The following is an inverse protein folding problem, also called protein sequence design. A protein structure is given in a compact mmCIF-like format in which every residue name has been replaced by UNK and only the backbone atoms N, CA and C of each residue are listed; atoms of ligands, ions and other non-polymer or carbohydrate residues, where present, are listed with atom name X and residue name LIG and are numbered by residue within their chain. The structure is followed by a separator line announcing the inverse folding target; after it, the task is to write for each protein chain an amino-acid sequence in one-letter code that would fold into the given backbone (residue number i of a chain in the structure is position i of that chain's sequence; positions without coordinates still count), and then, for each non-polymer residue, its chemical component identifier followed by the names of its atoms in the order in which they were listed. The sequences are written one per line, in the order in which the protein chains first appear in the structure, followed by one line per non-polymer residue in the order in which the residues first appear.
data_IF_494230567473
#
_entry.id   IF_494230567473
#
_cell.length_a   1.000
_cell.length_b   1.000
_cell.length_c   1.000
_cell.angle_alpha   90.00
_cell.angle_beta   90.00
_cell.angle_gamma   90.00
#
_symmetry.space_group_name_H-M   'P 1'
#
loop_
_entity.id
_entity.type
_entity.pdbx_description
1 polymer ?
#
# COMPACT_ATOMS: atom_id res chain seq x y z
N UNK A 1 -1.93 -4.43 -30.49
CA UNK A 1 -2.41 -4.18 -28.75
C UNK A 1 -2.51 -2.94 -28.90
N UNK A 2 -3.96 -2.34 -28.52
CA UNK A 2 -4.51 -1.15 -28.44
C UNK A 2 -4.43 -0.71 -26.89
N UNK A 3 -3.57 -0.55 -26.06
CA UNK A 3 -3.42 0.46 -24.39
C UNK A 3 -2.68 1.22 -25.14
N UNK A 4 -2.85 2.95 -25.00
CA UNK A 4 -2.43 4.36 -25.31
C UNK A 4 -2.73 5.18 -25.01
N UNK A 5 -2.90 5.38 -23.57
CA UNK A 5 -3.83 6.65 -23.57
C UNK A 5 -3.36 8.10 -24.41
N UNK A 6 -3.77 8.77 -24.75
CA UNK A 6 -3.62 9.89 -25.96
C UNK A 6 -4.35 10.80 -25.16
N UNK A 7 -3.22 11.82 -24.50
CA UNK A 7 -3.82 12.88 -23.82
C UNK A 7 -3.28 14.44 -24.91
N UNK A 8 -3.52 15.50 -24.65
CA UNK A 8 -4.06 16.49 -25.31
C UNK A 8 -3.81 17.58 -24.45
N UNK A 9 -2.06 18.03 -24.58
CA UNK A 9 -1.98 18.99 -24.15
C UNK A 9 -0.19 19.45 -24.46
N UNK A 10 -0.30 21.00 -24.82
CA UNK A 10 1.10 21.92 -24.80
C UNK A 10 1.80 21.49 -24.59
N UNK A 11 3.23 22.59 -24.97
CA UNK A 11 4.19 22.87 -24.24
C UNK A 11 3.86 23.55 -23.06
N UNK A 12 3.42 24.27 -22.85
CA UNK A 12 3.32 24.91 -21.99
C UNK A 12 2.25 24.16 -20.77
N UNK A 13 1.61 23.91 -20.57
CA UNK A 13 0.90 22.70 -20.12
C UNK A 13 1.49 21.56 -19.56
N UNK A 14 2.34 20.72 -20.12
CA UNK A 14 3.11 20.31 -19.49
C UNK A 14 3.81 20.73 -18.81
N UNK A 15 4.49 21.75 -19.00
CA UNK A 15 5.32 22.36 -17.90
C UNK A 15 4.49 23.05 -16.48
N UNK A 16 3.39 23.24 -16.78
CA UNK A 16 2.35 23.92 -16.30
C UNK A 16 2.00 22.90 -14.79
N UNK A 17 2.18 21.45 -15.58
CA UNK A 17 2.00 20.37 -14.74
C UNK A 17 2.90 19.94 -13.92
N UNK A 18 4.70 20.28 -14.56
CA UNK A 18 5.73 20.27 -13.94
C UNK A 18 6.75 19.08 -14.94
N UNK A 19 6.45 18.60 -16.28
CA UNK A 19 7.01 17.95 -16.57
C UNK A 19 8.03 18.83 -17.68
N UNK A 20 9.30 18.10 -17.88
CA UNK A 20 10.46 18.55 -18.11
C UNK A 20 10.41 18.20 -19.63
N UNK A 21 10.77 19.36 -20.35
CA UNK A 21 10.34 19.18 -21.80
C UNK A 21 11.61 19.85 -22.47
N UNK A 22 12.22 19.04 -23.17
CA UNK A 22 13.47 19.62 -24.00
C UNK A 22 12.80 20.87 -25.14
N UNK A 23 13.65 21.71 -25.55
CA UNK A 23 13.44 22.65 -26.81
C UNK A 23 12.95 21.77 -27.96
N UNK A 24 13.40 20.55 -28.29
CA UNK A 24 13.20 19.57 -29.32
C UNK A 24 11.98 19.07 -29.43
N UNK A 25 11.43 18.75 -27.92
CA UNK A 25 10.02 17.89 -27.43
C UNK A 25 9.03 19.12 -27.68
N UNK A 26 9.36 20.56 -27.65
CA UNK A 26 7.97 21.38 -27.19
C UNK A 26 8.22 21.76 -28.65
N UNK A 27 9.22 21.87 -29.68
CA UNK A 27 9.32 22.01 -31.02
C UNK A 27 8.42 20.92 -31.79
N UNK A 28 8.43 20.03 -31.49
CA UNK A 28 7.67 18.66 -32.08
C UNK A 28 6.25 18.72 -32.23
N UNK A 29 5.82 18.91 -30.92
CA UNK A 29 4.30 19.02 -30.52
C UNK A 29 4.17 20.57 -31.25
N UNK A 30 4.62 21.11 -31.56
CA UNK A 30 4.11 22.64 -32.04
C UNK A 30 3.95 22.43 -33.55
N UNK A 31 4.69 21.48 -34.38
CA UNK A 31 4.91 21.23 -35.49
C UNK A 31 4.01 20.29 -35.85
N UNK A 32 2.78 19.47 -34.90
CA UNK A 32 2.03 18.37 -34.74
C UNK A 32 2.42 17.17 -34.68
N UNK A 33 3.45 17.16 -34.59
CA UNK A 33 4.12 15.72 -33.75
C UNK A 33 3.68 15.21 -32.09
N UNK A 34 4.14 13.99 -32.35
CA UNK A 34 3.25 13.13 -30.81
C UNK A 34 5.00 13.12 -29.43
N UNK A 35 4.79 12.73 -28.48
CA UNK A 35 5.67 12.99 -27.78
C UNK A 35 4.77 11.45 -26.92
N UNK A 36 5.74 10.41 -27.06
CA UNK A 36 5.46 8.94 -26.27
C UNK A 36 6.42 8.78 -25.34
N UNK A 37 5.80 8.36 -24.43
CA UNK A 37 6.35 7.70 -23.00
C UNK A 37 7.70 7.04 -23.55
N UNK A 38 8.48 6.85 -22.58
CA UNK A 38 9.69 6.16 -22.93
C UNK A 38 9.63 4.68 -23.30
N UNK A 39 8.90 4.05 -22.98
CA UNK A 39 8.21 2.62 -23.13
C UNK A 39 6.93 2.44 -24.40
N UNK A 40 6.71 3.20 -25.13
CA UNK A 40 5.87 3.82 -25.34
C UNK A 40 5.93 3.21 -27.15
N UNK A 41 5.15 3.03 -27.84
CA UNK A 41 5.93 2.33 -29.49
C UNK A 41 5.73 3.15 -30.47
N UNK A 42 7.25 3.72 -30.50
CA UNK A 42 8.08 4.61 -31.33
C UNK A 42 7.94 3.87 -32.41
N UNK A 43 8.59 3.36 -33.35
CA UNK A 43 9.13 2.79 -34.56
C UNK A 43 9.96 3.38 -34.99
N UNK A 44 11.30 2.25 -35.14
CA UNK A 44 13.02 3.21 -35.26
C UNK A 44 12.94 4.02 -36.62
N UNK A 45 12.27 4.32 -37.18
CA UNK A 45 11.99 5.48 -38.12
C UNK A 45 11.39 7.04 -37.28
N UNK A 46 11.17 6.60 -36.13
CA UNK A 46 10.46 8.28 -35.21
C UNK A 46 9.26 8.51 -35.44
N UNK A 47 8.11 7.24 -35.77
CA UNK A 47 6.42 7.23 -35.82
C UNK A 47 5.81 6.70 -35.02
N UNK A 48 4.92 6.91 -35.17
CA UNK A 48 3.82 6.29 -33.86
C UNK A 48 2.34 6.51 -34.95
N UNK A 49 1.70 5.36 -34.96
CA UNK A 49 0.50 5.23 -35.53
C UNK A 49 -0.86 5.92 -34.36
N UNK A 50 -1.08 6.36 -34.84
CA UNK A 50 -2.81 6.50 -33.85
C UNK A 50 -3.80 6.37 -34.25
N UNK A 51 -4.31 5.17 -33.72
CA UNK A 51 -5.66 4.84 -34.15
C UNK A 51 -6.61 5.56 -33.21
N UNK A 52 -7.60 6.13 -34.21
CA UNK A 52 -8.89 6.28 -33.52
C UNK A 52 -10.02 5.90 -33.90
N UNK A 53 -10.59 5.32 -32.58
CA UNK A 53 -11.68 4.39 -33.08
C UNK A 53 -13.32 5.23 -32.52
N UNK A 54 -14.22 5.41 -33.13
CA UNK A 54 -15.44 5.62 -32.61
C UNK A 54 -15.54 4.69 -31.84
N UNK A 55 -16.93 5.11 -30.54
CA UNK A 55 -17.78 5.18 -29.59
C UNK A 55 -18.28 3.23 -29.96
N UNK A 56 -18.08 3.23 -31.24
CA UNK A 56 -18.91 1.70 -31.11
C UNK A 56 -17.93 0.64 -31.60
N UNK A 57 -16.53 0.95 -32.08
CA UNK A 57 -15.73 0.49 -32.04
C UNK A 57 -15.50 0.01 -33.41
N UNK A 58 -16.80 0.12 -34.53
CA UNK A 58 -16.62 0.03 -35.58
C UNK A 58 -16.03 0.46 -36.88
N UNK A 59 -15.70 1.70 -36.35
CA UNK A 59 -14.57 3.07 -37.62
C UNK A 59 -13.60 3.09 -36.50
N UNK A 60 -12.31 2.87 -37.21
CA UNK A 60 -10.74 2.55 -36.37
C UNK A 60 -10.09 3.93 -38.18
N UNK A 61 -10.11 4.89 -37.49
CA UNK A 61 -9.41 6.30 -38.23
C UNK A 61 -7.32 6.02 -37.51
N UNK A 62 -6.69 5.00 -39.33
CA UNK A 62 -5.55 5.34 -38.55
C UNK A 62 -4.39 6.38 -39.19
N UNK A 63 -3.74 7.31 -38.33
CA UNK A 63 -3.05 8.22 -39.15
C UNK A 63 -1.63 8.05 -38.00
N UNK A 64 -0.79 8.17 -39.30
CA UNK A 64 0.81 7.92 -38.91
C UNK A 64 1.62 9.89 -38.27
N UNK A 65 1.81 10.00 -37.38
CA UNK A 65 2.73 11.00 -36.69
C UNK A 65 3.85 10.84 -36.86
N UNK A 66 4.78 11.94 -36.88
CA UNK A 66 6.04 11.88 -36.33
C UNK A 66 5.87 11.51 -34.57
N UNK A 67 6.52 11.02 -34.34
CA UNK A 67 6.56 10.88 -32.77
C UNK A 67 8.19 10.72 -32.11
N UNK A 68 8.51 11.31 -31.02
CA UNK A 68 9.98 10.74 -30.25
C UNK A 68 9.48 10.15 -29.00
N UNK A 69 10.09 9.29 -28.24
CA UNK A 69 9.86 9.00 -26.67
C UNK A 69 10.50 10.41 -26.24
N UNK A 70 9.65 10.77 -25.42
CA UNK A 70 10.09 11.67 -24.03
C UNK A 70 9.92 11.58 -22.82
N UNK A 71 10.77 11.93 -21.73
CA UNK A 71 10.33 12.05 -20.29
C UNK A 71 9.63 12.54 -19.80
N UNK A 72 8.20 11.80 -19.55
CA UNK A 72 7.29 12.44 -19.25
C UNK A 72 6.52 12.58 -17.89
N UNK A 73 7.82 12.53 -16.98
CA UNK A 73 7.84 12.43 -15.38
C UNK A 73 7.27 13.62 -15.14
N UNK A 74 6.90 14.11 -13.82
CA UNK A 74 6.42 14.76 -13.35
C UNK A 74 7.81 15.20 -12.51
N UNK A 75 7.95 16.57 -12.48
CA UNK A 75 9.13 16.75 -11.90
C UNK A 75 9.43 17.29 -10.35
N UNK A 76 8.23 17.32 -9.84
CA UNK A 76 7.58 17.84 -8.85
C UNK A 76 7.86 16.07 -7.77
N UNK A 77 7.93 15.03 -8.06
CA UNK A 77 8.74 13.73 -6.91
C UNK A 77 10.51 13.70 -7.63
N UNK A 78 11.08 13.64 -6.85
CA UNK A 78 12.55 12.95 -7.18
C UNK A 78 12.24 11.41 -6.76
N UNK A 79 12.54 10.47 -7.71
CA UNK A 79 13.07 9.30 -7.36
C UNK A 79 12.29 8.48 -8.82
N UNK A 80 12.88 7.26 -9.03
CA UNK A 80 12.73 5.98 -9.82
C UNK A 80 11.29 5.74 -9.82
N UNK A 81 10.49 6.25 -9.04
CA UNK A 81 9.07 5.93 -8.78
C UNK A 81 8.22 7.37 -9.00
N UNK A 82 9.26 8.71 -9.69
CA UNK A 82 8.20 9.80 -9.79
C UNK A 82 7.32 9.55 -11.00
N UNK A 83 6.02 9.81 -10.55
CA UNK A 83 5.15 9.39 -11.34
C UNK A 83 4.84 10.56 -12.94
N UNK A 84 4.53 9.61 -13.90
CA UNK A 84 4.69 9.55 -15.39
C UNK A 84 3.04 9.87 -16.28
N UNK A 85 3.27 10.98 -17.03
CA UNK A 85 2.42 10.48 -18.09
C UNK A 85 2.57 9.28 -18.84
N UNK A 86 1.70 8.02 -18.95
CA UNK A 86 1.69 7.02 -19.67
C UNK A 86 0.91 7.51 -20.96
N UNK A 87 1.29 6.39 -22.27
CA UNK A 87 0.86 6.78 -23.44
C UNK A 87 1.67 7.99 -24.05
N UNK A 88 0.56 8.29 -25.32
CA UNK A 88 1.08 9.58 -25.87
C UNK A 88 0.55 10.85 -25.89
N UNK A 89 1.14 11.86 -26.08
CA UNK A 89 0.63 13.36 -26.01
C UNK A 89 1.06 13.71 -27.40
N UNK A 90 -0.44 14.90 -27.46
CA UNK A 90 -0.40 15.61 -28.98
C UNK A 90 -0.38 17.04 -28.27
N UNK A 91 -0.32 17.80 -29.36
CA UNK A 91 -0.92 19.10 -29.25
C UNK A 91 -2.38 19.65 -29.37
N UNK A 92 -3.63 20.44 -28.78
CA UNK A 92 -4.29 20.83 -29.35
C UNK A 92 -4.99 21.06 -30.86
N UNK A 93 -4.14 21.64 -31.06
CA UNK A 93 -3.79 22.28 -32.50
C UNK A 93 -3.75 21.31 -33.70
N UNK A 94 -2.94 19.56 -33.25
CA UNK A 94 -2.53 18.42 -33.70
C UNK A 94 -4.22 18.04 -33.91
N UNK A 95 -5.09 17.27 -32.72
CA UNK A 95 -6.17 17.14 -32.60
C UNK A 95 -7.21 17.70 -33.23
N UNK A 96 -7.09 18.74 -33.21
CA UNK A 96 -7.69 19.26 -34.02
C UNK A 96 -7.88 19.48 -35.93
N UNK A 97 -6.69 19.20 -36.40
CA UNK A 97 -6.58 18.60 -37.33
C UNK A 97 -6.50 17.36 -37.96
N UNK A 98 -6.26 16.89 -36.93
CA UNK A 98 -6.48 15.39 -37.17
C UNK A 98 -8.08 15.16 -36.82
N UNK A 99 -9.08 16.12 -36.53
CA UNK A 99 -10.81 15.71 -36.39
C UNK A 99 -11.04 15.11 -35.24
N UNK A 100 -9.67 14.77 -34.16
CA UNK A 100 -9.99 13.70 -33.08
C UNK A 100 -10.93 14.51 -31.73
N UNK A 101 -11.76 13.78 -31.61
CA UNK A 101 -13.00 13.96 -30.24
C UNK A 101 -11.94 14.55 -29.50
N UNK A 102 -11.72 15.63 -28.33
CA UNK A 102 -11.55 15.83 -26.98
C UNK A 102 -12.73 16.27 -26.20
N UNK A 103 -12.53 15.55 -25.02
CA UNK A 103 -12.92 15.88 -23.67
C UNK A 103 -12.11 16.15 -22.50
N UNK A 104 -12.51 17.21 -21.42
CA UNK A 104 -12.03 17.59 -20.28
C UNK A 104 -11.77 16.37 -19.23
N UNK A 105 -11.26 15.63 -19.43
CA UNK A 105 -11.10 14.69 -18.38
C UNK A 105 -10.68 15.00 -16.92
N UNK A 106 -10.01 16.02 -16.81
CA UNK A 106 -9.22 16.66 -15.50
C UNK A 106 -8.90 18.06 -15.56
N UNK A 107 -8.76 18.37 -14.57
CA UNK A 107 -8.47 20.02 -13.69
C UNK A 107 -7.37 19.81 -13.13
N UNK A 108 -5.99 20.53 -13.45
CA UNK A 108 -5.06 20.27 -11.67
C UNK A 108 -4.85 21.91 -11.91
N UNK A 109 -4.94 22.22 -10.71
CA UNK A 109 -4.50 23.41 -9.59
C UNK A 109 -2.99 23.89 -10.04
N UNK A 110 -2.56 25.04 -10.32
CA UNK A 110 -1.37 25.70 -10.74
C UNK A 110 -0.51 25.25 -9.71
N UNK A 111 0.78 24.89 -10.16
CA UNK A 111 1.65 25.23 -8.76
C UNK A 111 1.57 26.33 -8.10
N UNK A 112 1.85 26.19 -6.66
CA UNK A 112 2.08 27.32 -5.91
C UNK A 112 0.31 27.89 -5.71
N UNK A 113 -0.36 27.69 -6.17
CA UNK A 113 -1.73 28.07 -5.64
C UNK A 113 -2.42 27.19 -3.91
N UNK A 114 -3.41 28.48 -3.37
CA UNK A 114 -3.47 27.80 -2.21
C UNK A 114 -4.51 26.60 -2.06
N UNK A 115 -4.28 25.78 -1.29
CA UNK A 115 -4.82 24.24 -0.91
C UNK A 115 -6.28 24.95 -0.31
N UNK A 116 -6.95 24.59 -0.80
CA UNK A 116 -8.54 24.31 -0.35
C UNK A 116 -8.75 24.16 1.31
N UNK A 117 -9.26 24.69 2.02
CA UNK A 117 -9.85 24.25 3.08
C UNK A 117 -10.86 23.07 2.82
N UNK A 118 -11.21 22.01 3.64
CA UNK A 118 -12.24 21.21 3.79
C UNK A 118 -13.63 21.16 3.62
N UNK A 119 -14.00 22.73 3.93
CA UNK A 119 -15.60 23.30 3.81
C UNK A 119 -15.37 23.79 2.22
N UNK A 120 -14.07 24.48 1.71
CA UNK A 120 -14.10 24.59 0.13
C UNK A 120 -13.85 23.56 -0.55
N UNK A 121 -13.29 22.76 -0.31
CA UNK A 121 -13.28 21.33 -1.07
C UNK A 121 -14.65 20.85 -1.19
N UNK A 122 -14.99 21.13 -0.16
CA UNK A 122 -17.00 19.88 0.28
C UNK A 122 -17.37 20.61 -0.39
N UNK A 123 -18.03 22.29 -0.68
CA UNK A 123 -18.71 23.10 -1.50
C UNK A 123 -18.39 22.77 -2.99
N UNK A 124 -16.61 22.76 -3.46
CA UNK A 124 -16.62 22.66 -4.94
C UNK A 124 -16.91 20.81 -5.60
N UNK A 125 -16.55 20.38 -4.30
CA UNK A 125 -17.52 18.62 -4.49
C UNK A 125 -18.39 18.20 -5.01
N UNK A 126 -19.67 19.51 -4.23
CA UNK A 126 -21.16 19.37 -4.32
C UNK A 126 -21.39 19.97 -5.92
N UNK A 127 -20.86 21.33 -6.25
CA UNK A 127 -20.76 21.58 -7.65
C UNK A 127 -20.33 20.84 -8.80
N UNK A 128 -19.41 20.21 -8.51
CA UNK A 128 -18.55 19.03 -9.83
C UNK A 128 -19.45 18.03 -9.59
N UNK A 129 -20.46 17.42 -8.40
CA UNK A 129 -20.64 16.51 -8.76
C UNK A 129 -22.29 16.78 -9.09
N UNK A 130 -22.75 17.83 -9.36
CA UNK A 130 -23.89 18.14 -10.02
C UNK A 130 -23.84 18.15 -11.63
N UNK A 131 -22.79 18.37 -11.66
CA UNK A 131 -22.22 18.87 -13.19
C UNK A 131 -21.56 16.80 -14.15
N UNK A 132 -21.59 15.75 -13.34
CA UNK A 132 -21.59 14.98 -13.43
C UNK A 132 -21.37 13.97 -12.49
N UNK A 133 -22.41 12.70 -12.44
CA UNK A 133 -22.37 11.85 -11.55
C UNK A 133 -21.09 10.87 -11.21
N UNK A 134 -20.09 11.05 -12.13
CA UNK A 134 -18.62 10.34 -11.95
C UNK A 134 -17.88 11.84 -11.48
N UNK A 135 -17.91 13.54 -11.42
CA UNK A 135 -16.79 14.02 -11.20
C UNK A 135 -17.09 14.17 -10.08
N UNK A 136 -15.65 14.34 -9.36
CA UNK A 136 -14.80 14.12 -7.83
C UNK A 136 -13.79 15.43 -8.38
N UNK A 137 -14.11 16.08 -6.76
CA UNK A 137 -12.80 16.88 -6.25
C UNK A 137 -11.60 16.39 -5.52
N UNK A 138 -10.61 16.24 -5.77
CA UNK A 138 -9.55 15.74 -4.77
C UNK A 138 -8.43 16.84 -4.66
N UNK A 139 -8.25 17.08 -3.28
CA UNK A 139 -7.31 17.60 -2.89
C UNK A 139 -6.42 16.88 -1.92
N UNK A 140 -4.91 16.77 -2.69
CA UNK A 140 -3.47 16.46 -2.44
C UNK A 140 -3.45 16.77 -1.02
N UNK A 141 -3.16 16.24 0.40
CA UNK A 141 -2.77 16.71 1.35
C UNK A 141 -1.86 15.79 1.87
N UNK A 142 -0.97 15.02 1.12
CA UNK A 142 -0.06 13.83 1.49
C UNK A 142 -0.59 12.92 1.68
N UNK A 143 0.93 12.55 2.63
CA UNK A 143 0.20 11.06 2.85
C UNK A 143 -0.81 11.13 4.53
N UNK A 144 -2.02 10.37 4.37
CA UNK A 144 -3.27 10.26 5.38
C UNK A 144 -3.11 8.93 6.53
N UNK A 145 -2.79 8.70 6.69
CA UNK A 145 -2.82 7.31 7.62
C UNK A 145 -4.55 6.86 7.55
N UNK A 146 -4.96 5.81 6.68
CA UNK A 146 -6.18 5.69 7.06
C UNK A 146 -6.26 4.28 7.47
N UNK A 147 -5.48 3.49 7.91
CA UNK A 147 -5.28 2.12 8.00
C UNK A 147 -5.16 1.65 9.25
N UNK A 148 -4.71 2.83 10.49
CA UNK A 148 -4.75 2.46 11.93
C UNK A 148 -5.37 1.32 11.99
N UNK A 149 -6.69 1.54 12.33
CA UNK A 149 -7.72 0.77 12.98
C UNK A 149 -7.46 -0.72 12.40
N UNK A 150 -7.23 -0.90 11.04
CA UNK A 150 -7.14 -2.17 10.69
C UNK A 150 -5.96 -2.85 11.11
N UNK A 151 -5.13 -2.11 11.21
CA UNK A 151 -3.71 -2.62 11.73
C UNK A 151 -4.12 -2.86 13.10
N UNK A 152 -4.57 -2.18 14.25
CA UNK A 152 -4.92 -2.91 15.43
C UNK A 152 -5.45 -4.00 15.61
N UNK A 153 -6.50 -4.41 14.68
CA UNK A 153 -7.18 -5.28 14.64
C UNK A 153 -6.97 -5.80 14.37
N UNK A 154 -5.55 -6.41 13.47
CA UNK A 154 -4.89 -7.49 13.17
C UNK A 154 -4.29 -7.72 14.26
N UNK A 155 -3.11 -6.66 14.68
CA UNK A 155 -2.31 -6.91 15.71
C UNK A 155 -3.23 -7.41 17.03
N UNK A 156 -4.30 -7.15 17.26
CA UNK A 156 -5.45 -7.72 18.29
C UNK A 156 -5.53 -9.39 18.22
N UNK A 157 -6.08 -9.67 16.49
CA UNK A 157 -6.43 -11.05 16.26
C UNK A 157 -4.69 -11.77 16.55
N UNK A 158 -3.89 -11.72 15.82
CA UNK A 158 -2.43 -11.82 16.10
C UNK A 158 -1.98 -12.32 17.47
N UNK A 159 -2.28 -11.16 17.89
CA UNK A 159 -2.05 -11.41 19.91
C UNK A 159 -2.38 -12.22 20.50
N UNK A 160 -3.82 -12.34 20.20
CA UNK A 160 -5.16 -13.29 20.17
C UNK A 160 -4.71 -14.92 19.90
N UNK A 161 -4.32 -14.99 18.90
CA UNK A 161 -4.08 -15.96 18.36
C UNK A 161 -2.72 -16.86 19.09
N UNK A 162 -1.70 -15.70 18.87
CA UNK A 162 -0.51 -16.42 19.93
C UNK A 162 -0.57 -16.94 21.58
N UNK A 163 -1.33 -15.65 22.02
CA UNK A 163 -2.01 -16.30 23.06
C UNK A 163 -2.72 -17.21 23.76
N UNK A 164 -3.68 -17.89 23.10
CA UNK A 164 -4.45 -18.81 22.75
C UNK A 164 -3.62 -20.21 22.33
N UNK A 165 -2.78 -20.40 21.92
CA UNK A 165 -1.58 -21.34 21.47
C UNK A 165 -0.57 -21.55 23.06
N UNK A 166 0.09 -20.08 22.95
CA UNK A 166 0.64 -20.61 24.16
C UNK A 166 0.24 -21.13 25.41
N UNK A 167 -0.78 -20.60 25.53
CA UNK A 167 -1.47 -20.57 27.25
C UNK A 167 -2.01 -22.28 27.45
N UNK A 168 -2.17 -22.52 25.81
CA UNK A 168 -2.99 -24.59 25.89
C UNK A 168 -1.73 -25.02 25.81
N UNK A 169 -0.58 -24.75 25.29
CA UNK A 169 0.48 -25.63 25.18
C UNK A 169 1.31 -24.94 26.70
N UNK A 170 1.33 -24.23 27.34
CA UNK A 170 1.91 -24.31 28.64
C UNK A 170 1.05 -24.56 29.85
N UNK A 171 -0.29 -24.81 29.35
CA UNK A 171 -1.15 -25.80 30.61
C UNK A 171 -0.95 -27.24 30.68
N UNK A 172 -0.87 -27.57 29.41
CA UNK A 172 -0.47 -29.09 28.86
C UNK A 172 1.09 -29.25 29.60
N UNK A 173 1.69 -28.70 29.51
CA UNK A 173 3.67 -28.78 29.78
C UNK A 173 3.21 -29.11 31.53
N UNK A 174 2.60 -27.90 32.03
CA UNK A 174 2.42 -27.89 33.66
C UNK A 174 1.89 -28.61 34.02
N UNK A 175 0.80 -29.59 33.31
CA UNK A 175 0.16 -30.57 33.64
C UNK A 175 1.07 -32.08 33.63
N UNK A 176 1.98 -32.16 32.72
CA UNK A 176 2.74 -33.34 32.31
C UNK A 176 3.70 -32.53 33.51
N UNK A 177 3.67 -31.76 33.54
CA UNK A 177 5.49 -31.60 34.53
C UNK A 177 5.17 -31.42 36.50
N UNK A 178 3.59 -31.92 36.58
CA UNK A 178 3.02 -31.71 37.93
C UNK A 178 4.12 -32.86 39.20
N UNK A 179 4.14 -34.24 38.62
CA UNK A 179 4.77 -34.92 39.29
C UNK A 179 6.19 -34.55 39.88
N UNK A 180 7.46 -34.09 38.92
CA UNK A 180 8.28 -33.03 39.16
C UNK A 180 8.40 -32.21 39.99
N UNK A 181 7.18 -31.06 40.12
CA UNK A 181 6.71 -30.26 41.35
C UNK A 181 6.53 -31.07 42.30
N UNK A 182 5.99 -31.92 42.36
CA UNK A 182 5.96 -32.48 43.95
C UNK A 182 6.88 -33.08 44.46
N UNK A 183 8.42 -33.18 43.55
CA UNK A 183 9.45 -34.06 44.04
C UNK A 183 9.81 -32.72 44.58
N UNK A 184 10.23 -31.19 44.23
CA UNK A 184 11.00 -30.12 44.33
C UNK A 184 9.99 -29.42 45.70
N UNK A 185 8.78 -29.95 45.49
CA UNK A 185 8.19 -29.43 47.10
C UNK A 185 8.53 -30.45 48.16
N UNK A 186 8.40 -31.53 48.17
CA UNK A 186 9.10 -32.19 49.07
C UNK A 186 10.51 -31.84 49.91
N UNK A 187 11.69 -31.31 48.73
CA UNK A 187 12.61 -30.68 49.61
C UNK A 187 12.80 -29.63 49.68
N UNK A 188 11.42 -28.86 49.91
CA UNK A 188 11.38 -27.91 50.28
C UNK A 188 10.99 -26.62 49.32
N UNK A 189 10.97 -26.87 47.63
CA UNK A 189 10.93 -25.65 47.17
C UNK A 189 9.57 -24.58 47.48
N UNK A 190 9.52 -23.16 47.06
CA UNK A 190 8.13 -22.52 47.16
C UNK A 190 7.35 -22.62 46.27
N UNK A 191 6.16 -22.15 46.25
CA UNK A 191 5.28 -22.37 45.86
C UNK A 191 5.49 -21.23 44.72
N UNK A 192 5.94 -19.96 44.78
CA UNK A 192 6.65 -19.34 43.66
C UNK A 192 7.24 -20.12 42.89
N UNK A 193 8.07 -21.01 42.85
CA UNK A 193 9.17 -21.76 41.92
C UNK A 193 7.84 -22.04 40.66
N UNK A 194 7.05 -22.82 40.67
CA UNK A 194 5.98 -23.25 39.79
C UNK A 194 5.30 -21.74 39.09
N UNK A 195 5.10 -20.63 39.75
CA UNK A 195 4.73 -19.63 38.78
C UNK A 195 5.48 -19.03 38.11
N UNK A 196 6.88 -18.58 38.33
CA UNK A 196 7.90 -18.25 37.66
C UNK A 196 8.32 -19.29 36.62
N UNK A 197 8.05 -20.69 36.67
CA UNK A 197 8.55 -21.73 35.75
C UNK A 197 7.62 -21.77 34.67
N UNK A 198 6.36 -21.44 35.16
CA UNK A 198 4.75 -21.34 34.04
C UNK A 198 5.32 -19.98 33.24
N UNK A 199 5.62 -19.16 34.11
CA UNK A 199 5.55 -17.35 33.08
C UNK A 199 6.66 -17.72 32.09
N UNK A 200 8.17 -18.31 32.64
CA UNK A 200 9.48 -18.45 31.70
C UNK A 200 8.69 -19.36 30.25
N UNK A 201 7.80 -20.65 30.96
CA UNK A 201 7.67 -21.16 29.53
C UNK A 201 6.97 -20.65 28.72
N UNK A 202 5.60 -19.61 28.87
CA UNK A 202 5.17 -19.02 28.35
C UNK A 202 5.17 -17.46 27.47
N UNK A 203 6.84 -16.95 28.50
CA UNK A 203 7.45 -15.91 27.65
C UNK A 203 7.99 -16.73 26.69
N UNK A 204 9.16 -17.56 26.49
CA UNK A 204 9.55 -18.53 25.03
C UNK A 204 8.64 -18.65 24.10
N UNK A 205 7.52 -19.57 24.68
CA UNK A 205 7.04 -20.08 23.87
C UNK A 205 6.18 -19.05 22.79
N UNK A 206 6.18 -17.85 23.72
CA UNK A 206 5.21 -16.83 22.73
C UNK A 206 6.01 -15.99 21.96
N UNK A 207 7.42 -15.87 22.54
CA UNK A 207 8.34 -14.88 21.83
C UNK A 207 8.56 -16.30 20.32
N UNK A 208 8.84 -17.07 20.74
CA UNK A 208 9.45 -17.99 19.27
C UNK A 208 7.69 -18.02 18.16
N UNK A 209 6.50 -18.16 19.09
CA UNK A 209 5.53 -18.29 17.74
C UNK A 209 5.46 -16.52 17.36
N UNK A 210 5.62 -15.65 18.13
CA UNK A 210 5.54 -14.09 17.47
C UNK A 210 6.42 -14.28 16.51
N UNK A 211 7.78 -14.27 16.55
CA UNK A 211 9.04 -14.52 16.06
C UNK A 211 9.02 -15.07 14.39
N UNK A 212 8.09 -16.51 14.61
CA UNK A 212 7.99 -17.17 13.83
C UNK A 212 6.66 -16.96 12.47
N UNK A 213 5.51 -16.00 13.72
CA UNK A 213 4.17 -15.92 12.92
C UNK A 213 4.71 -14.41 11.86
N UNK A 214 5.49 -13.72 12.64
CA UNK A 214 6.13 -12.71 11.94
C UNK A 214 6.73 -12.78 10.47
N UNK A 215 7.95 -13.63 10.46
CA UNK A 215 8.63 -14.19 9.69
C UNK A 215 8.11 -14.87 8.64
N UNK A 216 6.87 -15.93 8.75
CA UNK A 216 6.00 -16.71 7.73
C UNK A 216 4.85 -15.82 7.56
N UNK A 217 4.54 -14.91 8.22
CA UNK A 217 3.44 -13.65 7.68
C UNK A 217 4.32 -12.69 6.44
N UNK A 218 5.45 -12.53 6.80
CA UNK A 218 5.75 -11.31 5.53
C UNK A 218 5.63 -11.83 4.26
N UNK A 219 5.86 -13.49 4.02
CA UNK A 219 5.69 -13.94 2.88
C UNK A 219 4.48 -13.56 1.78
N UNK A 220 3.41 -14.10 2.35
CA UNK A 220 2.11 -13.78 2.16
C UNK A 220 1.45 -11.60 2.14
N UNK A 221 1.90 -11.61 2.93
CA UNK A 221 2.02 -9.75 2.92
C UNK A 221 2.50 -9.07 2.22
N UNK A 222 4.08 -9.44 1.60
CA UNK A 222 4.53 -9.09 0.35
C UNK A 222 3.72 -9.11 -1.31
N UNK A 223 3.44 -10.87 -0.85
CA UNK A 223 2.89 -10.81 -1.96
C UNK A 223 1.09 -10.66 -2.01
N UNK A 224 0.79 -9.61 -1.45
CA UNK A 224 -0.75 -9.49 -1.44
C UNK A 224 -0.11 -7.24 -1.92
N UNK A 225 0.64 -7.14 -0.59
CA UNK A 225 1.11 -5.75 -0.99
C UNK A 225 1.93 -5.17 -2.26
N UNK A 226 2.67 -6.29 -2.88
CA UNK A 226 2.82 -5.61 -4.45
C UNK A 226 2.65 -5.68 -5.58
N UNK A 227 1.63 -6.11 -5.72
CA UNK A 227 0.02 -5.87 -7.04
C UNK A 227 -0.63 -4.78 -6.57
N UNK A 228 -1.07 -4.37 -5.07
CA UNK A 228 -2.16 -3.34 -5.08
C UNK A 228 -0.99 -2.22 -4.81
N UNK A 229 0.51 -2.16 -4.72
CA UNK A 229 0.91 -0.76 -4.49
C UNK A 229 2.42 -0.53 -5.95
N UNK A 230 2.10 -1.58 -6.48
CA UNK A 230 2.40 -1.24 -8.38
C UNK A 230 1.48 -0.52 -9.06
N UNK A 231 0.34 -0.48 -9.15
CA UNK A 231 -0.34 0.73 -9.50
C UNK A 231 -0.95 1.70 -8.75
N UNK A 232 -0.27 3.44 -9.08
CA UNK A 232 -0.05 4.34 -8.57
C UNK A 232 -1.04 5.05 -9.55
N UNK A 233 -2.12 6.00 -9.04
CA UNK A 233 -3.12 6.62 -9.35
C UNK A 233 -2.73 8.06 -9.07
N UNK A 234 -1.84 8.94 -10.26
CA UNK A 234 -1.46 10.12 -9.58
C UNK A 234 -1.84 11.43 -11.01
N UNK A 235 -2.53 12.46 -10.65
CA UNK A 235 -3.56 12.95 -11.17
C UNK A 235 -4.15 12.31 -12.35
N UNK A 236 -5.34 11.84 -11.88
CA UNK A 236 -6.37 11.06 -13.02
C UNK A 236 -5.85 9.95 -13.94
N UNK A 237 -4.34 9.70 -13.95
CA UNK A 237 -3.68 8.83 -14.58
C UNK A 237 -3.15 7.96 -14.03
N UNK A 238 -3.07 6.55 -14.64
CA UNK A 238 -2.80 5.46 -13.96
C UNK A 238 -0.91 5.31 -14.38
N UNK A 239 -0.15 5.45 -13.57
CA UNK A 239 0.87 5.72 -13.38
C UNK A 239 1.36 4.12 -12.90
N UNK A 240 2.43 3.81 -13.36
CA UNK A 240 2.85 2.17 -13.10
C UNK A 240 4.04 2.58 -12.41
N UNK A 241 4.26 2.99 -11.21
CA UNK A 241 5.40 3.60 -9.98
C UNK A 241 5.68 2.15 -9.43
N UNK A 242 6.93 1.63 -9.56
CA UNK A 242 7.46 0.44 -8.48
C UNK A 242 6.84 0.93 -7.28
N UNK A 243 6.39 -0.75 -6.96
CA UNK A 243 5.62 -1.20 -5.74
C UNK A 243 6.35 -0.10 -4.40
N UNK A 244 5.90 0.31 -3.89
CA UNK A 244 6.09 1.10 -2.80
C UNK A 244 5.39 0.41 -1.23
N UNK A 245 6.51 -0.29 -0.38
CA UNK A 245 6.52 -1.26 0.78
C UNK A 245 6.85 -0.42 1.96
N UNK A 246 5.98 -0.01 2.63
CA UNK A 246 6.32 0.49 4.25
C UNK A 246 5.67 -0.40 5.23
N UNK A 247 6.64 -1.14 5.69
CA UNK A 247 6.38 -2.08 6.77
C UNK A 247 6.01 -1.27 8.02
N UNK A 248 5.08 -1.78 8.85
CA UNK A 248 4.83 -1.37 10.34
C UNK A 248 5.93 -2.11 11.17
N UNK A 249 7.03 -1.42 11.37
CA UNK A 249 7.50 -2.29 12.17
C UNK A 249 7.20 -1.97 13.70
N UNK A 250 6.90 -0.65 14.19
CA UNK A 250 6.65 -0.43 15.18
C UNK A 250 5.60 -1.11 16.14
N UNK A 251 4.89 -1.94 15.16
CA UNK A 251 3.62 -2.68 15.68
C UNK A 251 4.32 -4.26 15.41
N UNK A 252 5.19 -4.48 14.28
CA UNK A 252 5.65 -6.02 14.51
C UNK A 252 6.52 -5.82 15.83
N UNK A 253 7.02 -4.97 16.43
CA UNK A 253 8.08 -5.15 17.53
C UNK A 253 7.14 -4.88 18.41
N UNK A 254 6.03 -4.19 18.28
CA UNK A 254 5.05 -4.63 20.01
C UNK A 254 4.47 -5.91 19.59
N UNK A 255 4.06 -6.62 18.66
CA UNK A 255 3.60 -7.72 18.97
C UNK A 255 4.48 -8.94 19.35
N UNK A 256 6.52 -8.70 19.06
CA UNK A 256 7.07 -9.60 19.13
C UNK A 256 7.22 -9.05 20.72
N UNK A 257 6.93 -8.33 21.23
CA UNK A 257 7.56 -7.90 22.80
C UNK A 257 6.43 -7.67 23.68
N UNK A 258 5.09 -6.85 23.77
CA UNK A 258 4.10 -6.95 24.03
C UNK A 258 3.27 -8.37 24.57
N UNK A 259 2.74 -9.33 23.19
CA UNK A 259 2.38 -10.23 23.20
C UNK A 259 2.68 -11.46 24.27
N UNK A 260 4.33 -11.64 24.02
CA UNK A 260 5.31 -13.00 25.02
C UNK A 260 5.21 -12.19 26.33
N UNK A 261 5.00 -10.83 26.16
CA UNK A 261 5.35 -10.24 27.95
C UNK A 261 4.00 -10.30 28.59
N UNK A 262 2.65 -10.33 28.06
CA UNK A 262 1.32 -10.51 28.23
C UNK A 262 0.67 -12.01 28.47
N UNK A 263 1.68 -13.11 27.52
CA UNK A 263 1.39 -14.06 28.09
C UNK A 263 2.14 -14.45 29.36
N UNK A 264 3.45 -14.53 29.64
CA UNK A 264 4.51 -14.54 30.47
C UNK A 264 3.60 -13.95 31.79
N UNK A 265 3.04 -12.58 32.18
CA UNK A 265 2.18 -12.37 32.70
C UNK A 265 0.55 -12.89 33.00
N UNK A 266 0.25 -13.39 32.29
CA UNK A 266 -1.09 -14.24 32.20
C UNK A 266 -0.94 -15.38 33.22
N UNK A 267 0.48 -16.05 32.63
CA UNK A 267 0.95 -17.28 33.08
C UNK A 267 1.50 -17.23 34.32
N UNK A 268 1.84 -16.39 35.07
CA UNK A 268 1.94 -16.46 36.10
C UNK A 268 1.36 -15.79 37.08
N UNK A 269 0.25 -15.14 36.38
CA UNK A 269 -1.05 -15.16 37.43
C UNK A 269 -1.48 -15.41 37.88
N UNK A 270 -2.22 -16.65 36.80
CA UNK A 270 -3.35 -17.68 36.58
C UNK A 270 -2.23 -19.05 37.22
N UNK A 271 -1.22 -18.88 37.49
CA UNK A 271 -1.10 -20.31 38.28
C UNK A 271 -0.92 -20.75 39.27
N UNK A 272 -2.08 -21.36 39.77
CA UNK A 272 -1.99 -21.39 41.20
C UNK A 272 -1.53 -22.55 42.07
N UNK A 273 -1.02 -22.17 42.93
CA UNK A 273 0.26 -22.43 44.19
C UNK A 273 -0.35 -23.87 45.05
N UNK A 274 -1.75 -23.85 44.47
CA UNK A 274 -2.01 -25.16 45.98
C UNK A 274 -1.72 -26.29 45.52
N UNK A 275 -0.79 -27.13 46.51
CA UNK A 275 -0.97 -28.58 46.48
C UNK A 275 -2.09 -28.99 47.16
N UNK A 276 -2.98 -30.21 46.12
CA UNK A 276 -3.99 -30.96 46.83
C UNK A 276 -2.98 -31.97 47.98
N UNK A 277 -3.39 -31.65 48.99
CA UNK A 277 -3.20 -33.01 50.03
C UNK A 277 -3.93 -33.86 49.22
N UNK A 278 -3.49 -35.08 48.96
CA UNK A 278 -3.87 -36.20 49.35
C UNK A 278 -4.22 -36.66 50.36
N UNK A 279 -5.13 -36.92 50.95
CA UNK A 279 -5.38 -37.75 52.12
C UNK A 279 -5.28 -39.07 51.96
N UNK A 280 -4.20 -39.51 52.30
CA UNK A 280 -3.92 -41.18 52.06
C UNK A 280 -5.49 -41.68 52.78
N UNK A 281 -5.98 -42.14 52.05
CA UNK A 281 -7.06 -43.07 52.85
C UNK A 281 -6.11 -44.32 53.40
N UNK A 282 -5.79 -44.67 54.44
CA UNK A 282 -5.38 -46.19 54.45
C UNK A 282 -6.48 -47.32 54.57
N UNK A 283 -5.87 -47.99 53.58
CA UNK A 283 -6.49 -49.59 53.24
C UNK A 283 -5.45 -50.32 53.39
#
# INVERSE_FOLDING_TARGET
TSIGDLHVADAATLRAWGVRLSDEDARLLASGGALSSSDGPVSRAGEATLSVSDADGENVRETVLRARPADLRYSSMKGPQAPMLHGAVIAPSTASRLDVPVSTSEAISPSGAPVLGDDEESELSEQVAGLSPYGGVAVERGFQESWTVILLVLFAVGGLAVLLGTLTATALALNDARPDFATLAAVGASPRTRRWAAGSQALVLALLGTVLGVVVGFAPGLAVTWPLTAQSYVSGVSSVSGPTIDVPWTMLLGLVLVVPLGAAAVATVFTRSRLSMVRRVAQ
#
